data_IF_421104109076
#
_entry.id   IF_421104109076
#
_cell.length_a   1.000
_cell.length_b   1.000
_cell.length_c   1.000
_cell.angle_alpha   90.00
_cell.angle_beta   90.00
_cell.angle_gamma   90.00
#
_symmetry.space_group_name_H-M   'P 1'
#
loop_
_entity.id
_entity.type
_entity.pdbx_description
1 polymer ?
#
# COMPACT_ATOMS: atom_id res chain seq x y z
N UNK A 1 -14.87 -23.66 -14.21
CA UNK A 1 -14.26 -22.61 -15.75
C UNK A 1 -15.34 -21.01 -15.01
N UNK A 2 -16.26 -21.13 -15.09
CA UNK A 2 -16.97 -20.14 -14.80
C UNK A 2 -16.57 -18.80 -13.60
N UNK A 3 -16.31 -19.97 -12.22
CA UNK A 3 -16.30 -19.40 -11.10
C UNK A 3 -14.43 -18.38 -11.08
N UNK A 4 -14.19 -19.64 -11.95
CA UNK A 4 -11.94 -19.51 -11.97
C UNK A 4 -12.35 -17.75 -12.84
N UNK A 5 -12.78 -18.21 -13.91
CA UNK A 5 -12.61 -16.64 -14.81
C UNK A 5 -13.61 -15.40 -13.82
N UNK A 6 -14.26 -15.52 -13.38
CA UNK A 6 -14.83 -14.49 -12.15
C UNK A 6 -13.47 -14.24 -11.20
N UNK A 7 -13.00 -14.91 -11.01
CA UNK A 7 -12.00 -14.35 -9.62
C UNK A 7 -10.78 -14.07 -10.18
N UNK A 8 -10.86 -14.23 -11.27
CA UNK A 8 -9.82 -13.36 -12.33
C UNK A 8 -9.86 -12.07 -12.77
N UNK A 9 -10.75 -11.94 -13.08
CA UNK A 9 -12.03 -10.71 -13.75
C UNK A 9 -11.68 -9.63 -12.02
N UNK A 10 -12.48 -10.03 -10.72
CA UNK A 10 -13.12 -9.23 -9.91
C UNK A 10 -11.21 -9.12 -9.52
N UNK A 11 -10.26 -9.57 -9.10
CA UNK A 11 -9.13 -9.28 -8.79
C UNK A 11 -7.99 -8.21 -9.70
N UNK A 12 -8.72 -8.10 -10.76
CA UNK A 12 -8.14 -6.67 -11.48
C UNK A 12 -8.62 -5.45 -10.96
N UNK A 13 -7.17 -4.95 -10.59
CA UNK A 13 -7.88 -3.19 -9.91
C UNK A 13 -8.06 -2.71 -10.71
N UNK A 14 -9.63 -1.77 -10.63
CA UNK A 14 -10.59 -1.19 -11.38
C UNK A 14 -9.48 0.29 -12.55
N UNK A 15 -8.50 0.78 -11.75
CA UNK A 15 -8.08 2.08 -12.11
C UNK A 15 -6.40 1.81 -12.02
N UNK A 16 -5.59 2.75 -12.51
CA UNK A 16 -4.10 2.97 -12.29
C UNK A 16 -4.00 3.25 -11.27
N UNK A 17 -5.02 4.40 -10.41
CA UNK A 17 -4.66 4.62 -8.98
C UNK A 17 -4.53 3.65 -8.14
N UNK A 18 -4.43 2.57 -7.82
CA UNK A 18 -4.43 1.01 -7.35
C UNK A 18 -2.55 1.30 -7.43
N UNK A 19 -2.04 1.45 -8.61
CA UNK A 19 -0.57 0.82 -8.77
C UNK A 19 -0.34 2.45 -8.36
N UNK A 20 -0.71 3.69 -8.47
CA UNK A 20 0.00 4.34 -7.71
C UNK A 20 -0.03 4.85 -6.42
N UNK A 21 -0.45 4.16 -5.52
CA UNK A 21 -0.46 3.82 -4.12
C UNK A 21 0.35 2.81 -3.86
N UNK A 22 0.80 2.17 -4.60
CA UNK A 22 1.85 0.97 -4.68
C UNK A 22 2.73 1.79 -4.23
N UNK A 23 3.30 2.65 -5.61
CA UNK A 23 4.71 3.49 -6.14
C UNK A 23 4.76 3.99 -4.67
N UNK A 24 4.01 5.23 -4.28
CA UNK A 24 3.71 6.18 -2.94
C UNK A 24 4.30 5.28 -1.76
N UNK A 25 3.78 4.21 -1.31
CA UNK A 25 4.36 3.46 -0.58
C UNK A 25 6.28 2.70 -0.45
N UNK A 26 6.26 2.45 -2.11
CA UNK A 26 7.34 1.79 -2.15
C UNK A 26 8.54 3.19 -1.80
N UNK A 27 8.20 4.84 -2.71
CA UNK A 27 8.77 6.35 -2.22
C UNK A 27 8.65 6.40 -0.41
N UNK A 28 8.21 6.12 0.38
CA UNK A 28 8.09 6.13 1.82
C UNK A 28 9.21 5.30 2.10
N UNK A 29 8.72 3.76 1.83
CA UNK A 29 10.34 2.30 2.03
C UNK A 29 11.11 3.35 2.32
N UNK A 30 11.43 4.13 0.44
CA UNK A 30 12.66 3.98 -0.10
C UNK A 30 13.09 5.22 0.25
N UNK A 31 12.95 6.06 1.25
CA UNK A 31 13.03 7.87 1.69
C UNK A 31 14.36 7.62 2.29
N UNK A 32 14.85 8.82 1.73
CA UNK A 32 16.76 8.84 2.03
C UNK A 32 16.97 8.88 3.54
N UNK A 33 16.07 8.31 4.56
CA UNK A 33 16.35 8.26 5.58
C UNK A 33 16.32 6.70 6.06
N UNK A 34 15.80 6.25 5.15
CA UNK A 34 15.74 4.58 4.89
C UNK A 34 16.57 3.96 4.08
N UNK A 35 17.35 4.78 3.58
CA UNK A 35 18.15 3.98 2.57
C UNK A 35 19.06 2.69 2.36
N UNK A 36 18.91 1.96 3.64
CA UNK A 36 20.10 0.58 3.77
C UNK A 36 19.36 -0.34 4.14
N UNK A 37 18.13 -0.60 2.84
CA UNK A 37 17.05 -2.16 3.21
C UNK A 37 17.52 -2.86 2.03
N UNK A 38 18.18 -3.86 2.36
CA UNK A 38 18.11 -4.48 0.72
C UNK A 38 16.81 -4.75 -0.09
N UNK A 39 16.92 -6.00 -1.28
CA UNK A 39 15.34 -5.58 -2.00
C UNK A 39 14.23 -6.67 -1.12
N UNK A 40 14.58 -7.31 -0.92
CA UNK A 40 13.82 -8.70 -0.40
C UNK A 40 13.39 -7.87 0.90
N UNK A 41 14.28 -7.13 1.53
CA UNK A 41 13.34 -6.39 3.38
C UNK A 41 12.92 -5.15 2.67
N UNK A 42 12.66 -4.47 1.54
CA UNK A 42 11.84 -3.29 1.16
C UNK A 42 10.77 -4.41 0.56
N UNK A 43 10.59 -5.32 -0.63
CA UNK A 43 9.78 -5.91 -1.00
C UNK A 43 8.47 -6.87 -0.01
N UNK A 44 9.14 -7.22 1.48
CA UNK A 44 8.63 -7.26 2.93
C UNK A 44 8.14 -6.73 2.95
N UNK A 45 8.22 -5.67 3.65
CA UNK A 45 7.43 -4.41 4.06
C UNK A 45 6.62 -3.69 3.22
N UNK A 46 6.70 -3.39 2.23
CA UNK A 46 5.64 -3.11 1.28
C UNK A 46 4.17 -4.06 0.91
N UNK A 47 4.72 -5.34 1.02
CA UNK A 47 3.51 -6.67 1.24
C UNK A 47 2.97 -6.13 2.77
N UNK A 48 3.91 -5.85 3.58
CA UNK A 48 2.65 -6.00 4.83
C UNK A 48 2.45 -4.18 4.96
N UNK A 49 2.91 -3.81 4.38
CA UNK A 49 2.02 -2.57 4.42
C UNK A 49 0.59 -2.22 3.47
N UNK A 50 1.02 -3.06 2.67
CA UNK A 50 -0.22 -3.01 1.86
C UNK A 50 -1.08 -3.70 2.19
N UNK A 51 -1.12 -5.19 2.77
CA UNK A 51 -1.81 -6.03 3.38
C UNK A 51 -2.48 -6.06 5.28
N UNK A 52 -1.89 -5.07 5.68
CA UNK A 52 -1.95 -4.38 6.78
C UNK A 52 -3.17 -5.17 7.48
N UNK A 53 -3.89 -4.26 6.75
CA UNK A 53 -5.56 -4.13 7.15
C UNK A 53 -6.70 -5.52 7.27
N UNK A 54 -5.33 -6.65 5.99
CA UNK A 54 -6.41 -7.40 5.39
C UNK A 54 -6.24 -8.51 6.94
N UNK A 55 -4.74 -8.28 7.71
CA UNK A 55 -4.20 -9.59 8.41
C UNK A 55 -4.75 -8.90 10.53
N UNK A 56 -5.24 -7.05 9.83
CA UNK A 56 -5.49 -6.66 11.07
C UNK A 56 -6.96 -7.48 12.05
N UNK A 57 -7.07 -7.94 12.78
CA UNK A 57 -8.01 -8.16 13.72
C UNK A 57 -9.27 -6.90 14.16
N UNK A 58 -8.83 -6.12 14.60
CA UNK A 58 -8.80 -4.66 15.20
C UNK A 58 -9.91 -4.04 13.73
N UNK A 59 -11.01 -3.65 13.77
CA UNK A 59 -11.84 -3.28 12.76
C UNK A 59 -11.02 -2.23 12.05
N UNK A 60 -11.20 -1.74 10.90
CA UNK A 60 -10.50 -1.20 10.18
C UNK A 60 -11.10 0.19 9.89
N UNK A 61 -9.47 0.73 10.83
CA UNK A 61 -9.58 2.42 10.70
C UNK A 61 -9.13 3.14 9.27
N UNK A 62 -10.78 3.14 8.08
CA UNK A 62 -10.29 3.80 7.15
C UNK A 62 -9.45 5.04 7.45
N UNK A 63 -9.95 5.92 8.57
CA UNK A 63 -9.38 7.45 7.62
C UNK A 63 -7.43 6.91 8.32
N UNK A 64 -7.16 6.33 9.03
CA UNK A 64 -5.89 6.23 9.09
C UNK A 64 -5.26 5.54 7.57
N UNK A 65 -5.87 4.99 6.67
CA UNK A 65 -5.29 4.09 5.88
C UNK A 65 -5.17 5.20 4.72
N UNK A 66 -6.15 6.54 4.93
CA UNK A 66 -6.17 7.38 3.77
C UNK A 66 -5.39 8.32 4.23
N UNK A 67 -4.93 8.51 5.30
CA UNK A 67 -4.21 9.67 5.66
C UNK A 67 -2.92 9.03 5.27
N UNK A 68 -2.30 10.05 4.73
CA UNK A 68 -0.85 9.90 3.76
C UNK A 68 0.11 10.51 4.83
N UNK A 69 0.92 10.08 5.29
CA UNK A 69 2.23 10.83 5.76
C UNK A 69 2.26 12.41 5.50
N UNK A 70 2.29 12.59 4.63
CA UNK A 70 2.94 13.79 3.51
C UNK A 70 1.33 14.85 4.28
N UNK A 71 0.14 14.36 4.21
CA UNK A 71 -0.91 15.69 4.43
C UNK A 71 -0.48 16.25 5.20
N UNK A 72 0.13 15.82 5.79
CA UNK A 72 0.71 16.66 7.32
C UNK A 72 1.79 17.66 7.00
N UNK A 73 2.94 17.14 6.47
CA UNK A 73 3.79 18.28 6.02
C UNK A 73 3.49 18.96 5.00
N UNK A 74 2.69 19.13 4.13
CA UNK A 74 1.73 19.81 3.15
C UNK A 74 1.16 20.67 3.84
N UNK A 75 0.43 20.65 5.39
CA UNK A 75 -0.71 21.83 6.02
C UNK A 75 0.50 23.16 6.64
N UNK A 76 1.89 22.54 6.90
CA UNK A 76 3.16 23.25 7.99
C UNK A 76 4.07 23.46 6.85
N UNK A 77 4.17 24.16 5.35
CA UNK A 77 4.61 25.17 4.66
C UNK A 77 4.08 26.26 3.73
#
# INVERSE_FOLDING_TARGET
MAWEIARLVFAIPPSSAASERAWSIMDFIHSKKRNRLAVDKVDMLAYIYANHLAVSTEGADWARLYSYPESQEALER
#
